data_IF_201432920259
#
_entry.id   IF_201432920259
#
_cell.length_a   1.000
_cell.length_b   1.000
_cell.length_c   1.000
_cell.angle_alpha   90.00
_cell.angle_beta   90.00
_cell.angle_gamma   90.00
#
_symmetry.space_group_name_H-M   'P 1'
#
loop_
_entity.id
_entity.type
_entity.pdbx_description
1 polymer ?
#
# COMPACT_ATOMS: atom_id res chain seq x y z
N UNK A 1 -37.16 -18.37 27.41
CA UNK A 1 -37.22 -17.11 26.82
C UNK A 1 -35.88 -16.28 27.33
N UNK A 2 -35.04 -16.35 26.25
CA UNK A 2 -33.83 -15.51 26.08
C UNK A 2 -34.00 -14.26 24.98
N UNK A 3 -35.13 -13.31 25.59
CA UNK A 3 -34.85 -12.06 24.87
C UNK A 3 -33.54 -11.87 23.83
N UNK A 4 -33.33 -12.15 22.32
CA UNK A 4 -31.96 -11.53 22.13
C UNK A 4 -31.81 -9.93 21.83
N UNK A 5 -31.84 -9.41 22.87
CA UNK A 5 -31.76 -8.31 22.41
C UNK A 5 -30.84 -7.74 21.06
N UNK A 6 -31.58 -6.97 20.23
CA UNK A 6 -31.28 -6.50 19.64
C UNK A 6 -30.18 -5.13 19.57
N UNK A 7 -29.15 -5.03 18.56
CA UNK A 7 -28.07 -4.61 18.84
C UNK A 7 -28.74 -3.05 18.58
N UNK A 8 -28.71 -2.12 19.46
CA UNK A 8 -29.47 -1.08 19.05
C UNK A 8 -28.51 0.26 18.54
N UNK A 9 -29.10 0.10 17.17
CA UNK A 9 -28.31 1.39 16.44
C UNK A 9 -28.33 2.98 16.59
N UNK A 10 -27.44 3.41 17.21
CA UNK A 10 -27.73 5.07 17.97
C UNK A 10 -28.62 5.95 16.45
N UNK A 11 -28.98 6.82 16.73
CA UNK A 11 -29.40 7.86 15.63
C UNK A 11 -28.12 8.38 14.94
N UNK A 12 -27.26 8.93 16.61
CA UNK A 12 -25.76 9.58 15.74
C UNK A 12 -25.02 8.64 15.54
N UNK A 13 -25.38 7.17 15.21
CA UNK A 13 -24.21 6.06 14.63
C UNK A 13 -24.75 6.48 13.16
N UNK A 14 -26.24 6.24 12.57
CA UNK A 14 -26.59 6.80 11.39
C UNK A 14 -26.38 8.49 10.36
N UNK A 15 -26.28 9.21 11.76
CA UNK A 15 -26.29 10.41 11.24
C UNK A 15 -24.57 10.65 10.62
N UNK A 16 -23.76 10.13 11.37
CA UNK A 16 -22.48 10.19 10.39
C UNK A 16 -22.21 9.16 9.78
N UNK A 17 -22.43 8.01 9.60
CA UNK A 17 -22.53 7.60 8.11
C UNK A 17 -22.86 8.17 6.64
N UNK A 18 -23.92 8.58 7.75
CA UNK A 18 -24.68 9.93 6.39
C UNK A 18 -23.88 10.87 5.90
N UNK A 19 -23.39 11.38 6.86
CA UNK A 19 -22.46 12.68 6.92
C UNK A 19 -21.11 11.77 5.64
N UNK A 20 -20.83 11.26 5.99
CA UNK A 20 -19.50 10.77 5.28
C UNK A 20 -20.12 10.33 3.79
N UNK A 21 -21.29 9.74 3.52
CA UNK A 21 -21.99 9.13 2.44
C UNK A 21 -21.39 10.44 1.14
N UNK A 22 -21.52 11.69 1.16
CA UNK A 22 -21.08 12.94 0.44
C UNK A 22 -19.64 12.46 -0.32
N UNK A 23 -18.39 12.28 0.61
CA UNK A 23 -17.21 12.05 0.13
C UNK A 23 -17.22 10.73 -1.01
N UNK A 24 -17.78 9.48 -0.34
CA UNK A 24 -17.70 8.41 -0.92
C UNK A 24 -18.16 8.73 -2.26
N UNK A 25 -19.46 9.39 -3.05
CA UNK A 25 -19.70 9.83 -3.92
C UNK A 25 -18.32 10.40 -4.45
N UNK A 26 -18.27 11.70 -4.30
CA UNK A 26 -17.60 12.52 -4.92
C UNK A 26 -16.43 11.99 -5.41
N UNK A 27 -15.80 10.66 -4.87
CA UNK A 27 -14.42 10.25 -5.30
C UNK A 27 -14.33 8.82 -5.51
N UNK A 28 -15.83 8.32 -5.80
CA UNK A 28 -15.74 7.51 -6.55
C UNK A 28 -15.14 7.34 -7.98
N UNK A 29 -14.47 6.14 -8.39
CA UNK A 29 -13.75 6.77 -9.31
C UNK A 29 -12.67 7.27 -9.94
N UNK A 30 -12.28 8.50 -9.03
CA UNK A 30 -11.07 8.34 -8.94
C UNK A 30 -9.82 7.77 -8.63
N UNK A 31 -8.65 8.45 -8.59
CA UNK A 31 -7.38 7.54 -8.47
C UNK A 31 -6.91 8.58 -7.07
N UNK A 32 -7.01 7.93 -6.32
CA UNK A 32 -5.67 8.09 -4.89
C UNK A 32 -4.24 7.55 -4.85
N UNK A 33 -3.23 8.10 -5.37
CA UNK A 33 -1.91 7.66 -4.75
C UNK A 33 -1.39 7.89 -3.48
N UNK A 34 -1.34 6.88 -2.59
CA UNK A 34 -0.88 6.72 -0.93
C UNK A 34 0.28 6.37 -0.76
N UNK A 35 1.15 7.02 -0.38
CA UNK A 35 2.96 6.59 -0.35
C UNK A 35 2.75 6.59 1.42
N UNK A 36 3.59 5.88 1.91
CA UNK A 36 3.97 5.24 3.17
C UNK A 36 5.22 5.26 3.22
N UNK A 37 6.10 5.48 4.64
CA UNK A 37 7.46 5.10 4.90
C UNK A 37 7.40 3.50 4.63
N UNK A 38 9.00 2.84 4.76
CA UNK A 38 8.93 1.84 4.96
C UNK A 38 8.39 1.22 6.30
N UNK A 39 8.96 1.78 7.66
CA UNK A 39 8.50 1.98 9.09
C UNK A 39 7.16 1.46 8.93
N UNK A 40 6.01 2.16 8.10
CA UNK A 40 4.85 1.94 8.11
C UNK A 40 4.77 0.31 8.24
N UNK A 41 5.23 -0.40 7.22
CA UNK A 41 5.08 -1.99 7.29
C UNK A 41 5.68 -2.37 8.36
N UNK A 42 6.70 -2.46 9.22
CA UNK A 42 7.30 -3.23 10.30
C UNK A 42 6.41 -2.81 11.49
N UNK A 43 5.03 -2.08 11.28
CA UNK A 43 4.56 -1.60 12.49
C UNK A 43 3.43 -2.14 12.84
N UNK A 44 3.05 -2.77 13.99
CA UNK A 44 1.97 -3.86 14.45
C UNK A 44 0.42 -3.45 13.72
N UNK A 45 0.32 -2.06 13.87
CA UNK A 45 -0.85 -1.57 13.32
C UNK A 45 -1.16 -1.49 11.60
N UNK A 46 -0.04 -2.10 11.00
CA UNK A 46 -0.33 -1.85 9.53
C UNK A 46 -1.38 -2.98 8.69
N UNK A 47 -1.66 -3.91 9.72
CA UNK A 47 -2.74 -4.47 9.03
C UNK A 47 -4.09 -3.76 9.19
N UNK A 48 -4.41 -2.79 10.40
CA UNK A 48 -5.74 -2.32 9.44
C UNK A 48 -5.32 -1.31 8.99
N UNK A 49 -4.26 -1.02 8.41
CA UNK A 49 -4.03 -0.14 7.03
C UNK A 49 -4.21 -0.64 5.99
N UNK A 50 -4.28 -1.71 5.87
CA UNK A 50 -4.78 -2.72 4.87
C UNK A 50 -6.29 -2.46 4.75
N UNK A 51 -6.97 -3.10 5.59
CA UNK A 51 -8.41 -3.14 5.50
C UNK A 51 -8.96 -1.62 5.47
N UNK A 52 -8.27 -0.25 5.88
CA UNK A 52 -8.74 0.85 5.32
C UNK A 52 -8.23 1.15 3.68
N UNK A 53 -7.46 0.52 3.25
CA UNK A 53 -7.58 0.30 1.94
C UNK A 53 -8.12 -0.48 0.72
N UNK A 54 -8.20 -1.78 2.03
CA UNK A 54 -9.48 -2.83 0.89
C UNK A 54 -11.07 -1.58 0.88
N UNK A 55 -11.25 -1.48 2.10
CA UNK A 55 -12.79 -0.38 2.26
C UNK A 55 -12.38 0.70 0.98
N UNK A 56 -11.86 2.17 1.01
CA UNK A 56 -11.52 2.25 0.61
C UNK A 56 -11.66 2.18 -1.40
N UNK A 57 -10.71 1.38 -1.82
CA UNK A 57 -11.31 -0.10 -3.15
C UNK A 57 -12.95 -0.62 -3.13
N UNK A 58 -13.34 -0.80 -2.26
CA UNK A 58 -14.42 -1.08 -1.85
C UNK A 58 -15.78 -0.21 -2.72
N UNK A 59 -15.56 1.30 -1.88
CA UNK A 59 -15.95 2.62 -2.49
C UNK A 59 -16.09 2.43 -3.75
N UNK A 60 -15.33 2.32 -4.65
CA UNK A 60 -14.51 2.62 -5.97
C UNK A 60 -13.90 3.88 -6.17
N UNK A 61 -12.84 3.85 -5.49
CA UNK A 61 -11.25 4.76 -5.75
C UNK A 61 -10.47 3.55 -6.14
N UNK A 62 -10.01 4.50 -7.19
CA UNK A 62 -8.42 3.64 -7.68
C UNK A 62 -7.38 3.92 -6.58
N UNK A 63 -6.63 2.35 -6.15
CA UNK A 63 -5.68 2.80 -5.27
C UNK A 63 -4.14 2.39 -6.02
N UNK A 64 -3.69 3.39 -6.01
CA UNK A 64 -1.66 3.53 -6.37
C UNK A 64 -1.50 3.57 -5.16
N UNK A 65 -0.64 2.41 -4.45
CA UNK A 65 -0.05 2.42 -3.36
C UNK A 65 1.89 2.37 -3.22
N UNK A 66 2.24 3.24 -2.65
CA UNK A 66 3.84 3.46 -3.23
C UNK A 66 4.14 3.86 -1.45
N UNK A 67 5.35 2.78 -1.30
CA UNK A 67 6.05 2.32 -0.16
C UNK A 67 7.28 2.49 -0.49
N UNK A 68 7.89 2.93 0.94
CA UNK A 68 9.30 2.89 1.29
C UNK A 68 9.66 2.20 1.11
N UNK A 69 11.67 1.87 1.81
CA UNK A 69 12.32 0.64 2.11
C UNK A 69 13.38 0.47 3.13
N UNK A 70 13.27 2.18 3.51
CA UNK A 70 14.01 2.05 4.17
C UNK A 70 15.16 1.41 5.38
N UNK A 71 13.98 1.03 6.16
CA UNK A 71 14.76 0.45 7.39
C UNK A 71 15.03 -0.85 6.99
N UNK A 72 14.10 -1.94 6.02
CA UNK A 72 14.63 -2.77 5.45
C UNK A 72 15.87 -3.25 4.89
N UNK A 73 15.89 -2.10 4.06
CA UNK A 73 17.37 -2.30 3.23
C UNK A 73 18.63 -1.82 4.27
N UNK A 74 18.48 -0.99 5.05
CA UNK A 74 19.14 -0.60 6.03
C UNK A 74 19.15 -1.91 6.80
N UNK A 75 18.20 -3.09 7.18
CA UNK A 75 18.66 -3.77 8.23
C UNK A 75 19.62 -5.25 7.14
N UNK A 76 19.04 -4.91 5.91
CA UNK A 76 19.54 -6.06 5.20
C UNK A 76 21.14 -5.61 5.22
N UNK A 77 21.55 -4.10 4.90
CA UNK A 77 22.77 -4.05 4.30
C UNK A 77 23.77 -4.19 5.35
N UNK A 78 22.93 -3.90 6.86
CA UNK A 78 23.98 -4.30 8.19
C UNK A 78 24.05 -6.01 8.37
N UNK A 79 23.23 -6.74 7.34
CA UNK A 79 23.36 -7.97 8.21
C UNK A 79 24.75 -8.33 6.61
N UNK A 80 24.94 -8.16 5.82
CA UNK A 80 25.92 -8.07 4.93
C UNK A 80 27.27 -7.05 4.85
N UNK A 81 27.36 -6.34 6.05
CA UNK A 81 28.23 -5.66 6.34
C UNK A 81 28.70 -4.63 5.37
N UNK A 82 27.60 -3.86 4.26
CA UNK A 82 27.58 -2.97 3.20
C UNK A 82 27.76 -1.72 3.68
N UNK A 83 28.76 -1.15 3.48
CA UNK A 83 28.59 0.82 4.17
C UNK A 83 27.61 1.56 2.82
N UNK A 84 26.85 2.10 3.26
CA UNK A 84 25.72 2.84 1.99
C UNK A 84 25.35 3.62 3.26
N UNK A 85 26.38 5.04 2.77
CA UNK A 85 26.26 6.19 3.77
C UNK A 85 24.88 7.18 2.76
N UNK A 86 24.22 7.77 3.64
CA UNK A 86 23.17 8.78 3.34
C UNK A 86 24.24 10.37 2.49
N UNK A 87 24.24 10.77 1.45
CA UNK A 87 24.43 12.04 1.36
C UNK A 87 23.38 12.78 0.60
N UNK A 88 23.36 13.98 1.02
CA UNK A 88 21.99 14.77 0.85
C UNK A 88 20.73 13.85 1.10
N UNK A 89 20.37 13.13 2.07
CA UNK A 89 18.95 12.69 2.04
C UNK A 89 18.93 11.54 0.77
N UNK A 90 20.22 11.07 -0.08
CA UNK A 90 20.09 9.85 -0.91
C UNK A 90 20.96 9.13 -0.64
N UNK A 91 20.59 7.75 -0.75
CA UNK A 91 21.35 6.53 -0.16
C UNK A 91 22.47 6.51 -1.25
N UNK A 92 23.82 6.80 -1.21
CA UNK A 92 25.16 6.28 -2.03
C UNK A 92 25.06 4.60 -1.93
N UNK A 93 24.71 4.21 -3.05
CA UNK A 93 24.23 2.44 -3.10
C UNK A 93 25.74 2.08 -3.75
N UNK A 94 27.11 1.01 -3.70
CA UNK A 94 27.56 0.39 -4.53
C UNK A 94 26.72 -0.62 -4.99
N UNK A 95 27.46 -1.18 -6.17
CA UNK A 95 26.98 -1.77 -7.12
C UNK A 95 26.62 -3.46 -6.79
N UNK A 96 27.39 -3.68 -5.76
CA UNK A 96 28.13 -5.03 -5.03
C UNK A 96 26.40 -5.22 -3.86
N UNK A 97 25.58 -4.26 -3.62
CA UNK A 97 25.14 -4.09 -2.56
C UNK A 97 23.49 -3.85 -3.16
N UNK A 98 23.67 -3.99 -5.01
CA UNK A 98 22.00 -3.66 -5.21
C UNK A 98 21.40 -5.14 -5.19
N UNK A 99 21.94 -6.33 -5.29
CA UNK A 99 21.06 -7.48 -4.67
C UNK A 99 20.01 -7.74 -3.34
N UNK A 100 20.94 -7.26 -2.22
CA UNK A 100 20.92 -7.19 -1.09
C UNK A 100 19.07 -5.91 -1.16
N UNK A 101 19.72 -4.75 -1.61
CA UNK A 101 18.20 -4.01 -2.01
C UNK A 101 17.05 -4.07 -2.33
N UNK A 102 17.41 -5.15 -3.67
CA UNK A 102 16.29 -5.57 -4.18
C UNK A 102 15.73 -7.00 -3.70
N UNK A 103 16.35 -7.45 -2.85
CA UNK A 103 16.01 -8.67 -2.37
C UNK A 103 14.81 -7.67 -0.78
N UNK A 104 15.17 -6.84 -0.64
CA UNK A 104 14.43 -6.31 0.70
C UNK A 104 13.61 -5.62 0.16
N UNK A 105 13.43 -5.28 -1.46
CA UNK A 105 12.12 -4.28 -1.79
C UNK A 105 11.24 -5.26 -2.23
N UNK A 106 11.51 -6.43 -2.48
CA UNK A 106 10.87 -7.57 -3.53
C UNK A 106 10.05 -8.02 -2.15
N UNK A 107 10.64 -8.47 -1.33
CA UNK A 107 10.36 -9.14 0.03
C UNK A 107 8.83 -8.13 0.51
N UNK A 108 9.66 -6.87 0.84
CA UNK A 108 8.15 -6.08 1.12
C UNK A 108 6.85 -6.24 -0.13
N UNK A 109 7.27 -5.42 -1.00
CA UNK A 109 6.03 -6.02 -1.69
C UNK A 109 5.29 -7.31 -2.11
N UNK A 110 5.94 -8.37 -1.69
CA UNK A 110 5.23 -9.59 -1.78
C UNK A 110 4.52 -9.12 -0.59
N UNK A 111 5.31 -8.86 0.67
CA UNK A 111 4.37 -9.49 1.59
C UNK A 111 3.17 -8.22 2.19
N UNK A 112 3.15 -6.82 1.21
CA UNK A 112 2.19 -6.13 0.69
C UNK A 112 1.23 -6.71 0.00
N UNK A 113 1.92 -7.29 -0.77
CA UNK A 113 0.65 -8.16 -1.89
C UNK A 113 0.14 -9.17 -0.99
N UNK A 114 0.59 -9.96 -0.50
CA UNK A 114 -0.12 -10.99 0.02
C UNK A 114 -1.05 -10.83 1.55
N UNK A 115 -0.42 -9.41 2.36
CA UNK A 115 -1.77 -9.35 3.10
C UNK A 115 -3.04 -8.49 2.55
N UNK A 116 -2.63 -7.76 0.79
CA UNK A 116 -3.69 -7.09 0.47
C UNK A 116 -4.55 -8.14 0.56
N UNK A 117 -4.15 -9.38 -0.69
CA UNK A 117 -5.35 -10.49 -0.80
C UNK A 117 -5.67 -11.34 -0.23
N UNK A 118 -5.15 -11.40 1.33
CA UNK A 118 -5.74 -11.73 2.54
C UNK A 118 -6.85 -10.67 2.83
N UNK A 119 -6.51 -9.64 3.48
CA UNK A 119 -7.70 -8.45 3.49
C UNK A 119 -8.75 -8.29 2.74
N UNK A 120 -8.76 -8.26 1.18
CA UNK A 120 -9.44 -8.34 0.36
C UNK A 120 -10.08 -9.75 -0.18
N UNK A 121 -9.68 -10.77 0.33
CA UNK A 121 -10.37 -11.75 0.30
C UNK A 121 -12.00 -12.05 0.79
N UNK A 122 -12.00 -11.41 1.78
CA UNK A 122 -13.65 -10.57 2.70
C UNK A 122 -14.62 -10.46 1.76
N UNK A 123 -13.66 -9.38 0.25
CA UNK A 123 -14.57 -8.24 -0.11
C UNK A 123 -14.04 -8.04 -1.90
N UNK A 124 -15.52 -9.00 -2.58
CA UNK A 124 -15.34 -9.20 -4.03
C UNK A 124 -14.43 -8.52 -4.73
N UNK A 125 -13.33 -9.38 -5.15
CA UNK A 125 -12.61 -9.61 -6.42
C UNK A 125 -11.68 -8.26 -6.99
N UNK A 126 -9.95 -8.53 -7.65
CA UNK A 126 -9.30 -8.24 -8.32
C UNK A 126 -8.77 -6.30 -7.81
N UNK A 127 -8.30 -6.11 -7.09
CA UNK A 127 -7.48 -4.85 -7.02
C UNK A 127 -6.13 -5.20 -7.91
N UNK A 128 -6.42 -4.13 -9.14
CA UNK A 128 -5.05 -4.13 -9.99
C UNK A 128 -4.37 -2.70 -9.39
N UNK A 129 -3.39 -3.06 -8.64
CA UNK A 129 -2.44 -2.51 -7.81
C UNK A 129 -1.31 -2.02 -8.61
N UNK A 130 -0.91 -0.82 -8.89
CA UNK A 130 0.06 -0.65 -9.72
C UNK A 130 0.95 0.18 -8.59
N UNK A 131 2.09 -0.25 -8.33
CA UNK A 131 3.21 -0.56 -7.77
C UNK A 131 4.00 0.92 -8.15
N UNK A 132 4.22 2.02 -8.04
CA UNK A 132 5.01 2.90 -8.81
C UNK A 132 6.28 3.14 -7.76
N UNK A 133 7.46 3.23 -7.80
CA UNK A 133 8.55 2.99 -7.33
C UNK A 133 9.19 4.84 -7.23
N UNK A 134 9.29 5.21 -6.01
CA UNK A 134 9.74 6.61 -6.36
C UNK A 134 11.42 6.67 -5.91
N UNK A 135 12.35 6.74 -7.30
CA UNK A 135 13.45 6.95 -6.94
C UNK A 135 14.69 6.16 -7.83
N UNK A 136 14.82 6.66 -9.11
CA UNK A 136 15.91 6.32 -9.65
C UNK A 136 16.06 7.33 -10.77
N UNK A 137 17.19 8.37 -10.82
CA UNK A 137 17.23 9.56 -11.52
C UNK A 137 17.62 8.63 -12.65
N UNK A 138 17.11 8.02 -13.69
CA UNK A 138 17.35 7.58 -14.60
C UNK A 138 15.92 7.30 -15.47
N UNK A 139 15.25 8.76 -15.83
CA UNK A 139 14.46 8.18 -16.49
C UNK A 139 15.10 8.42 -18.51
N UNK A 140 15.45 7.27 -19.02
CA UNK A 140 15.27 6.92 -20.58
C UNK A 140 15.27 5.60 -20.75
N UNK A 141 13.98 4.72 -21.23
CA UNK A 141 13.85 3.31 -21.82
C UNK A 141 13.64 2.38 -20.86
N UNK A 142 12.45 2.52 -20.05
CA UNK A 142 11.40 1.81 -19.78
C UNK A 142 9.94 2.26 -19.68
N UNK A 143 9.93 2.93 -21.18
CA UNK A 143 8.20 3.35 -21.58
C UNK A 143 7.57 1.72 -22.47
N UNK A 144 8.02 0.49 -22.22
CA UNK A 144 7.25 -0.75 -22.79
C UNK A 144 6.88 -1.58 -22.07
N UNK A 145 5.61 -1.24 -21.22
CA UNK A 145 4.25 -2.07 -20.93
C UNK A 145 3.35 -1.74 -20.30
N UNK A 146 2.79 -0.87 -21.11
CA UNK A 146 1.36 -0.23 -20.99
C UNK A 146 0.54 -2.11 -21.58
N UNK A 147 0.32 -2.85 -20.60
CA UNK A 147 -0.97 -3.65 -21.17
C UNK A 147 -2.20 -3.04 -20.74
N UNK A 148 -2.68 -2.47 -21.25
CA UNK A 148 -3.93 -1.59 -21.40
C UNK A 148 -4.82 -3.15 -21.76
N UNK A 149 -5.49 -3.85 -20.54
CA UNK A 149 -6.79 -4.66 -21.24
C UNK A 149 -7.88 -4.18 -20.44
N UNK A 150 -8.99 -3.03 -20.62
CA UNK A 150 -9.82 -2.37 -20.75
C UNK A 150 -10.28 -4.11 -21.29
N UNK A 151 -11.40 -4.54 -20.41
CA UNK A 151 -12.49 -5.29 -20.83
C UNK A 151 -13.83 -4.92 -20.60
N UNK A 152 -15.04 -4.55 -20.78
CA UNK A 152 -15.98 -3.71 -20.87
C UNK A 152 -16.54 -3.76 -19.06
#
# INVERSE_FOLDING_TARGET
MNDTAMPQITPDYVHWFRNSAPYINTHRGKTFVIMFGGEAVNHPNFSNLIHDFALLHSLGIKLVLVHGARPQIEKNLAKFEFDSPLHNDIRVTPREAMPTILEAVGAIRLQIEAQLSMGLANSQCMAHVSMLYPGTSLQRDLMVSEMVLTTR
#
